data_IF_861068407272
#
_entry.id   IF_861068407272
#
_cell.length_a   1.000
_cell.length_b   1.000
_cell.length_c   1.000
_cell.angle_alpha   90.00
_cell.angle_beta   90.00
_cell.angle_gamma   90.00
#
_symmetry.space_group_name_H-M   'P 1'
#
loop_
_entity.id
_entity.type
_entity.pdbx_description
1 polymer ?
#
# COMPACT_ATOMS: atom_id res chain seq x y z
N UNK A 1 -12.31 -1.74 23.72
CA UNK A 1 -11.83 -2.70 23.87
C UNK A 1 -11.21 -4.19 23.85
N UNK A 2 -11.42 -4.52 25.19
CA UNK A 2 -11.03 -5.80 26.12
C UNK A 2 -12.75 -6.57 25.45
N UNK A 3 -13.74 -5.54 25.59
CA UNK A 3 -15.31 -7.10 25.39
C UNK A 3 -14.84 -7.68 23.98
N UNK A 4 -14.38 -7.04 22.89
CA UNK A 4 -13.94 -8.11 21.60
C UNK A 4 -13.26 -9.13 21.52
N UNK A 5 -12.71 -9.50 22.52
CA UNK A 5 -11.56 -9.98 22.51
C UNK A 5 -12.22 -11.22 23.61
N UNK A 6 -13.09 -10.94 23.92
CA UNK A 6 -14.35 -11.81 24.48
C UNK A 6 -14.96 -12.49 23.84
N UNK A 7 -15.66 -11.71 23.28
CA UNK A 7 -17.08 -12.43 22.28
C UNK A 7 -16.30 -13.11 21.36
N UNK A 8 -15.60 -12.69 20.88
CA UNK A 8 -14.66 -13.70 19.48
C UNK A 8 -13.91 -14.81 19.72
N UNK A 9 -13.36 -14.85 21.23
CA UNK A 9 -12.87 -15.81 21.43
C UNK A 9 -12.78 -16.81 22.67
N UNK A 10 -13.74 -15.88 23.31
CA UNK A 10 -14.82 -16.93 24.22
C UNK A 10 -15.97 -17.79 24.27
N UNK A 11 -17.04 -16.79 23.12
CA UNK A 11 -18.13 -17.18 22.40
C UNK A 11 -17.93 -17.70 21.19
N UNK A 12 -17.55 -17.18 20.13
CA UNK A 12 -17.59 -17.79 18.91
C UNK A 12 -16.59 -18.91 18.33
N UNK A 13 -15.38 -18.67 18.39
CA UNK A 13 -14.62 -19.98 18.19
C UNK A 13 -15.20 -20.84 18.94
N UNK A 14 -15.59 -21.33 19.92
CA UNK A 14 -16.22 -22.14 20.28
C UNK A 14 -17.62 -22.94 20.33
N UNK A 15 -18.55 -21.60 19.72
CA UNK A 15 -19.69 -21.96 19.27
C UNK A 15 -19.32 -22.69 17.18
N UNK A 16 -18.23 -22.52 16.94
CA UNK A 16 -18.01 -22.67 15.62
C UNK A 16 -17.22 -24.23 14.92
N UNK A 17 -17.17 -24.74 16.14
CA UNK A 17 -16.14 -25.39 16.23
C UNK A 17 -16.47 -26.77 17.26
N UNK A 18 -18.04 -27.27 17.21
CA UNK A 18 -18.18 -28.37 18.20
C UNK A 18 -17.88 -29.17 19.19
N UNK A 19 -18.17 -27.76 20.31
CA UNK A 19 -17.83 -28.72 21.39
C UNK A 19 -16.60 -28.91 22.09
N UNK A 20 -15.22 -28.60 21.83
CA UNK A 20 -13.81 -28.70 21.76
C UNK A 20 -12.99 -27.64 22.33
N UNK A 21 -14.27 -27.58 24.08
CA UNK A 21 -13.87 -26.48 24.59
C UNK A 21 -12.38 -26.47 25.43
N UNK A 22 -11.32 -25.85 25.00
CA UNK A 22 -10.27 -26.10 25.39
C UNK A 22 -10.19 -24.96 26.77
N UNK A 23 -10.22 -24.92 28.09
CA UNK A 23 -10.68 -24.73 29.22
C UNK A 23 -9.45 -23.29 29.34
N UNK A 24 -8.34 -23.88 28.40
CA UNK A 24 -6.90 -22.74 28.77
C UNK A 24 -6.81 -21.71 28.07
N UNK A 25 -7.72 -21.59 27.07
CA UNK A 25 -8.21 -20.34 26.39
C UNK A 25 -8.76 -19.41 27.37
N UNK A 26 -10.30 -20.18 28.09
CA UNK A 26 -10.92 -18.86 28.80
C UNK A 26 -10.53 -18.59 29.43
N UNK A 27 -9.59 -19.57 30.26
CA UNK A 27 -8.54 -19.29 31.44
C UNK A 27 -7.73 -17.90 31.27
N UNK A 28 -6.78 -17.77 29.89
CA UNK A 28 -6.42 -16.83 29.45
C UNK A 28 -6.57 -15.41 29.55
N UNK A 29 -7.65 -15.67 28.87
CA UNK A 29 -8.63 -14.60 28.51
C UNK A 29 -9.60 -14.13 29.72
N UNK A 30 -9.93 -14.58 30.86
CA UNK A 30 -10.48 -14.28 31.77
C UNK A 30 -9.36 -13.62 32.59
N UNK A 31 -8.29 -13.86 32.90
CA UNK A 31 -7.25 -13.03 33.24
C UNK A 31 -6.77 -12.22 32.50
N UNK A 32 -6.76 -11.99 31.89
CA UNK A 32 -6.68 -10.72 31.03
C UNK A 32 -7.24 -9.71 31.25
N UNK A 33 -8.65 -10.28 31.20
CA UNK A 33 -9.76 -9.21 31.96
C UNK A 33 -10.07 -8.73 33.34
N UNK A 34 -9.10 -9.83 33.82
CA UNK A 34 -9.26 -9.39 35.65
C UNK A 34 -8.09 -8.13 35.62
N UNK A 35 -7.05 -8.94 34.91
CA UNK A 35 -5.61 -7.78 34.87
C UNK A 35 -5.91 -6.14 34.15
N UNK A 36 -6.73 -6.25 33.14
CA UNK A 36 -7.58 -4.97 32.31
C UNK A 36 -8.63 -4.39 33.63
N UNK A 37 -8.85 -4.68 34.35
CA UNK A 37 -10.07 -4.02 35.49
C UNK A 37 -9.54 -3.55 36.52
N UNK A 38 -8.23 -4.49 36.57
CA UNK A 38 -7.79 -4.20 38.34
C UNK A 38 -6.31 -2.69 38.20
N UNK A 39 -5.98 -2.84 36.71
CA UNK A 39 -4.97 -2.53 36.39
C UNK A 39 -5.04 -1.91 35.00
N UNK A 40 -5.59 -0.70 34.43
CA UNK A 40 -5.81 -0.30 32.96
C UNK A 40 -4.79 0.40 33.01
N UNK A 41 -3.91 0.81 33.59
CA UNK A 41 -2.64 1.21 33.18
C UNK A 41 -1.46 0.55 32.97
N UNK A 42 -1.45 -0.79 33.13
CA UNK A 42 -0.49 -1.58 32.50
C UNK A 42 -0.69 -2.01 30.72
N UNK A 43 -1.87 -1.99 30.38
CA UNK A 43 -2.00 -2.20 29.29
C UNK A 43 -1.63 -1.55 28.65
N UNK A 44 -1.29 -0.28 29.08
CA UNK A 44 -0.66 0.85 28.03
C UNK A 44 0.99 0.76 26.95
N UNK A 45 1.37 -0.35 27.80
CA UNK A 45 2.96 -0.50 27.40
C UNK A 45 2.37 -1.41 26.27
N UNK A 46 1.41 -2.42 26.38
CA UNK A 46 1.10 -3.30 24.91
C UNK A 46 0.70 -2.77 24.06
N UNK A 47 -0.23 -1.82 24.13
CA UNK A 47 -0.86 -0.94 23.55
C UNK A 47 -0.17 -0.28 22.59
N UNK A 48 1.57 0.78 23.04
CA UNK A 48 1.94 1.05 22.44
C UNK A 48 2.98 0.24 21.57
N UNK A 49 3.55 -0.80 21.76
CA UNK A 49 4.14 -1.71 21.08
C UNK A 49 3.10 -1.95 20.08
N UNK A 50 2.06 -2.55 20.02
CA UNK A 50 1.32 -2.55 18.95
C UNK A 50 0.77 -1.47 17.98
N UNK A 51 0.65 -0.49 18.53
CA UNK A 51 0.27 0.66 17.58
C UNK A 51 1.59 0.86 17.26
N UNK A 52 2.90 0.78 17.45
CA UNK A 52 4.19 1.12 16.88
C UNK A 52 4.03 0.04 15.51
N UNK A 53 3.73 -1.33 16.09
CA UNK A 53 3.63 -2.20 14.89
C UNK A 53 2.80 -2.24 13.65
N UNK A 54 1.15 -1.80 14.55
CA UNK A 54 0.65 -1.37 13.29
C UNK A 54 1.07 -0.01 12.46
N UNK A 55 1.47 0.74 13.10
CA UNK A 55 2.38 1.82 11.99
C UNK A 55 3.20 1.67 11.01
N UNK A 56 3.87 0.87 11.50
CA UNK A 56 5.12 0.21 10.12
C UNK A 56 4.43 -0.39 9.78
N UNK A 57 3.25 -1.85 9.75
CA UNK A 57 2.51 -2.52 8.84
C UNK A 57 1.41 -1.30 7.79
N UNK A 58 1.05 -0.69 8.42
CA UNK A 58 0.72 0.77 8.18
C UNK A 58 1.17 1.34 6.74
N UNK A 59 2.73 1.74 7.35
CA UNK A 59 3.70 2.87 6.47
C UNK A 59 3.97 1.58 5.27
N UNK A 60 4.45 0.11 5.70
CA UNK A 60 4.45 -0.72 4.49
C UNK A 60 3.41 -1.29 3.58
N UNK A 61 2.20 -1.02 4.02
CA UNK A 61 1.14 -1.88 3.12
C UNK A 61 0.63 -0.45 2.19
N UNK A 62 0.80 0.88 2.36
CA UNK A 62 0.55 1.93 1.87
C UNK A 62 1.92 1.82 0.66
N UNK A 63 2.67 1.54 0.65
CA UNK A 63 3.90 1.61 -0.43
C UNK A 63 3.53 0.37 -0.78
N UNK A 64 3.55 -0.88 -0.33
CA UNK A 64 3.25 -1.58 -1.35
C UNK A 64 2.05 -1.46 -2.32
N UNK A 65 1.18 -1.22 -2.22
CA UNK A 65 -0.29 -0.81 -2.56
C UNK A 65 0.22 -0.02 -3.78
N UNK A 66 0.78 1.09 -3.62
CA UNK A 66 1.15 2.29 -4.37
C UNK A 66 2.31 1.66 -5.39
N UNK A 67 3.20 0.96 -5.39
CA UNK A 67 3.91 0.13 -5.95
C UNK A 67 3.18 -0.82 -6.91
N UNK A 68 2.35 -2.26 -6.22
CA UNK A 68 1.34 -2.71 -7.46
C UNK A 68 0.65 -1.76 -8.27
N UNK A 69 -0.03 -0.92 -7.50
CA UNK A 69 -0.69 0.26 -8.51
C UNK A 69 0.17 0.61 -9.81
N UNK A 70 0.77 1.16 -9.43
CA UNK A 70 2.61 1.37 -10.66
C UNK A 70 2.38 0.14 -11.31
N UNK A 71 3.15 -0.89 -10.87
CA UNK A 71 3.42 -1.41 -12.00
C UNK A 71 2.15 -2.35 -12.57
N UNK A 72 0.85 -2.82 -12.21
CA UNK A 72 -0.07 -2.69 -12.97
C UNK A 72 -0.48 -1.98 -13.83
N UNK A 73 -0.64 -0.83 -13.72
CA UNK A 73 -1.34 0.74 -14.51
C UNK A 73 -0.42 1.05 -15.36
N UNK A 74 1.48 1.55 -14.53
CA UNK A 74 1.93 2.39 -15.51
C UNK A 74 2.88 1.43 -16.21
N UNK A 75 3.78 0.71 -15.49
CA UNK A 75 4.51 -0.37 -16.30
C UNK A 75 4.49 -0.55 -18.16
N UNK A 76 3.12 -1.20 -17.76
CA UNK A 76 2.52 -1.97 -18.99
C UNK A 76 2.83 -1.26 -20.55
N UNK A 77 2.37 0.83 -20.09
CA UNK A 77 2.48 1.32 -20.73
C UNK A 77 3.62 1.59 -21.35
N UNK A 78 4.64 2.09 -20.60
CA UNK A 78 5.90 1.49 -20.91
C UNK A 78 6.62 0.78 -22.07
N UNK A 79 6.01 -0.28 -20.97
CA UNK A 79 6.49 -1.96 -21.81
C UNK A 79 5.95 -1.93 -23.41
N UNK A 80 4.24 -1.52 -23.48
CA UNK A 80 4.04 -1.54 -24.65
C UNK A 80 4.11 -0.64 -25.99
N UNK A 81 4.76 0.38 -25.42
CA UNK A 81 6.05 1.62 -26.17
C UNK A 81 7.18 1.07 -26.76
N UNK A 82 7.72 0.06 -25.58
CA UNK A 82 8.97 -0.84 -25.78
C UNK A 82 9.07 -1.96 -27.20
N UNK A 83 7.37 -2.29 -27.10
CA UNK A 83 7.06 -3.41 -27.72
C UNK A 83 6.66 -3.19 -29.30
N UNK A 84 6.28 -2.09 -29.03
CA UNK A 84 5.57 -1.57 -30.69
C UNK A 84 6.54 -0.41 -31.43
N UNK A 85 8.34 -0.51 -30.52
CA UNK A 85 9.14 -0.03 -30.93
C UNK A 85 8.60 2.00 -31.01
N UNK A 86 7.57 2.46 -30.54
CA UNK A 86 7.09 3.62 -30.74
C UNK A 86 8.06 4.30 -30.05
N UNK A 87 9.08 5.60 -30.19
CA UNK A 87 9.67 6.44 -30.16
C UNK A 87 9.67 8.40 -30.23
N UNK A 88 8.45 8.49 -29.69
CA UNK A 88 7.95 9.67 -29.70
C UNK A 88 9.23 11.24 -29.42
N UNK A 89 10.20 10.92 -28.94
CA UNK A 89 10.70 11.88 -28.28
C UNK A 89 12.28 11.48 -29.38
N UNK A 90 12.71 10.24 -30.51
CA UNK A 90 13.23 10.24 -30.82
C UNK A 90 14.71 10.68 -29.86
N UNK A 91 14.71 9.37 -29.14
CA UNK A 91 15.92 9.04 -28.43
C UNK A 91 16.65 8.16 -29.22
N UNK A 92 16.43 7.08 -29.71
CA UNK A 92 16.83 5.98 -30.36
C UNK A 92 18.29 6.95 -31.41
N UNK A 93 19.42 6.57 -31.47
CA UNK A 93 20.32 6.73 -31.96
C UNK A 93 19.97 6.06 -33.45
N UNK A 94 19.98 6.30 -34.69
CA UNK A 94 20.36 5.99 -35.75
C UNK A 94 22.03 6.53 -36.78
N UNK A 95 22.10 5.58 -36.90
CA UNK A 95 23.81 5.63 -37.28
C UNK A 95 23.32 5.69 -38.96
N UNK A 96 22.20 6.02 -39.74
CA UNK A 96 22.21 6.33 -41.21
C UNK A 96 22.04 7.71 -41.13
N UNK A 97 21.87 8.18 -40.02
CA UNK A 97 21.50 9.64 -40.01
C UNK A 97 22.75 11.17 -39.96
N UNK A 98 22.80 11.87 -41.20
CA UNK A 98 24.33 12.29 -40.76
C UNK A 98 24.04 13.59 -40.39
N UNK A 99 22.76 14.01 -39.41
CA UNK A 99 22.58 15.12 -38.26
C UNK A 99 21.29 14.69 -36.99
N UNK A 100 21.48 14.98 -35.86
CA UNK A 100 20.12 14.84 -35.43
C UNK A 100 19.33 16.19 -35.39
N UNK A 101 19.93 17.01 -35.58
CA UNK A 101 18.90 18.76 -35.78
C UNK A 101 17.85 18.36 -36.47
N UNK A 102 16.72 18.74 -36.00
CA UNK A 102 15.75 18.45 -36.82
C UNK A 102 15.73 20.82 -36.79
N UNK A 103 15.38 20.37 -38.42
CA UNK A 103 15.15 22.16 -38.62
C UNK A 103 14.03 22.76 -38.19
N UNK A 104 14.22 23.79 -37.81
CA UNK A 104 13.36 24.94 -36.92
C UNK A 104 12.43 25.21 -38.41
N UNK A 105 11.24 25.06 -38.05
CA UNK A 105 10.33 25.54 -39.21
C UNK A 105 10.35 27.47 -38.95
N UNK A 106 10.30 27.70 -39.64
CA UNK A 106 10.34 29.82 -39.22
C UNK A 106 8.48 29.79 -39.12
N UNK A 107 8.33 30.59 -37.72
CA UNK A 107 7.22 30.42 -37.34
C UNK A 107 6.69 32.03 -37.91
N UNK A 108 5.47 31.99 -38.38
CA UNK A 108 5.10 33.40 -38.49
C UNK A 108 5.43 34.35 -37.66
N UNK A 109 6.37 35.45 -37.85
CA UNK A 109 6.47 36.54 -37.09
C UNK A 109 4.91 37.35 -36.48
N UNK A 110 4.03 37.30 -36.64
CA UNK A 110 2.53 37.49 -35.94
C UNK A 110 2.03 36.41 -35.13
N UNK A 111 2.74 35.64 -35.36
CA UNK A 111 2.37 34.44 -34.60
C UNK A 111 1.85 34.89 -32.80
N UNK A 112 2.60 35.58 -32.62
CA UNK A 112 3.45 35.93 -31.16
C UNK A 112 2.41 37.16 -30.89
N UNK A 113 1.32 38.21 -31.97
CA UNK A 113 0.47 38.76 -31.50
C UNK A 113 -0.79 38.22 -30.89
N UNK A 114 -0.70 37.29 -30.69
CA UNK A 114 -2.58 36.59 -30.28
C UNK A 114 -1.50 35.25 -29.26
N UNK A 115 -1.30 35.16 -27.81
CA UNK A 115 -0.39 33.93 -27.22
C UNK A 115 -1.73 32.78 -26.67
N UNK A 116 -2.65 32.97 -26.96
CA UNK A 116 -4.07 32.26 -26.42
C UNK A 116 -5.10 32.00 -27.61
#
# INVERSE_FOLDING_TARGET
MGGIFLSIFGLLVPFWKNGNWNPWFSFLGLALIFVAIVSPSILKYPYKGWMFLGGVLGAINTRILLAVIYFILFTPFGLFRRVFKIDPLSLRLDEKLDTYRKSSNKKDPHHMEKPF
#
